data_IF_440148878272
#
_entry.id   IF_440148878272
#
_cell.length_a   1.000
_cell.length_b   1.000
_cell.length_c   1.000
_cell.angle_alpha   90.00
_cell.angle_beta   90.00
_cell.angle_gamma   90.00
#
_symmetry.space_group_name_H-M   'P 1'
#
loop_
_entity.id
_entity.type
_entity.pdbx_description
1 polymer ?
#
# COMPACT_ATOMS: atom_id res chain seq x y z
N UNK A 1 -4.99 1.72 -22.88
CA UNK A 1 -4.44 0.85 -21.97
C UNK A 1 -2.90 0.97 -21.70
N UNK A 2 -2.79 -0.64 -22.09
CA UNK A 2 -0.89 -1.05 -22.32
C UNK A 2 -0.26 -0.19 -22.93
N UNK A 3 -0.40 0.85 -24.56
CA UNK A 3 0.77 1.29 -24.86
C UNK A 3 1.05 2.34 -23.82
N UNK A 4 -0.03 3.15 -23.52
CA UNK A 4 0.11 4.06 -22.60
C UNK A 4 0.80 3.75 -21.09
N UNK A 5 0.52 2.92 -20.76
CA UNK A 5 1.27 2.52 -19.50
C UNK A 5 2.50 2.04 -20.05
N UNK A 6 3.09 1.71 -21.13
CA UNK A 6 4.72 1.09 -21.91
C UNK A 6 5.24 2.40 -21.80
N UNK A 7 4.54 3.62 -22.56
CA UNK A 7 4.85 4.58 -22.95
C UNK A 7 5.29 5.84 -21.73
N UNK A 8 4.27 5.36 -20.58
CA UNK A 8 4.97 5.86 -19.35
C UNK A 8 5.83 5.26 -18.29
N UNK A 9 6.08 4.12 -18.70
CA UNK A 9 7.23 3.15 -18.02
C UNK A 9 8.73 3.62 -18.92
N UNK A 10 8.19 3.50 -19.84
CA UNK A 10 9.40 4.19 -20.78
C UNK A 10 10.17 5.46 -20.00
N UNK A 11 9.64 6.62 -20.32
CA UNK A 11 9.58 7.45 -19.82
C UNK A 11 10.20 7.84 -18.45
N UNK A 12 10.13 6.54 -17.27
CA UNK A 12 10.58 6.80 -16.27
C UNK A 12 11.78 6.26 -16.20
N UNK A 13 11.60 4.89 -16.96
CA UNK A 13 13.15 4.25 -16.92
C UNK A 13 13.99 5.24 -17.40
N UNK A 14 14.08 6.17 -18.61
CA UNK A 14 14.90 6.89 -19.37
C UNK A 14 15.04 8.11 -18.22
N UNK A 15 14.46 8.98 -17.51
CA UNK A 15 14.50 9.81 -16.70
C UNK A 15 15.64 9.09 -15.75
N UNK A 16 14.99 7.94 -14.80
CA UNK A 16 16.36 7.14 -14.27
C UNK A 16 17.59 6.96 -14.67
N UNK A 17 18.03 6.75 -15.97
CA UNK A 17 18.65 6.40 -16.46
C UNK A 17 19.66 7.41 -16.92
N UNK A 18 19.37 8.81 -17.23
CA UNK A 18 19.93 10.06 -17.21
C UNK A 18 20.25 10.58 -15.87
N UNK A 19 19.56 10.65 -14.83
CA UNK A 19 20.49 10.55 -13.27
C UNK A 19 21.11 9.66 -12.86
N UNK A 20 20.81 8.31 -13.59
CA UNK A 20 22.07 6.95 -12.88
C UNK A 20 23.14 7.94 -13.74
N UNK A 21 23.41 8.26 -14.93
CA UNK A 21 24.73 8.10 -15.75
C UNK A 21 25.39 9.74 -15.19
N UNK A 22 24.30 10.69 -15.06
CA UNK A 22 24.93 12.43 -14.88
C UNK A 22 25.50 12.23 -13.03
N UNK A 23 25.28 11.42 -12.15
CA UNK A 23 25.72 11.58 -11.16
C UNK A 23 26.40 10.35 -11.14
N UNK A 24 27.28 9.62 -12.05
CA UNK A 24 27.77 7.94 -11.69
C UNK A 24 27.41 7.10 -10.90
N UNK A 25 26.25 6.84 -10.63
CA UNK A 25 25.08 6.06 -9.79
C UNK A 25 25.44 4.35 -9.88
N UNK A 26 25.61 3.39 -9.76
CA UNK A 26 25.33 2.01 -10.01
C UNK A 26 23.71 1.97 -10.18
N UNK A 27 23.00 1.26 -11.16
CA UNK A 27 21.93 1.08 -11.58
C UNK A 27 21.10 0.54 -10.75
N UNK A 28 21.69 -1.09 -10.35
CA UNK A 28 21.24 -2.10 -8.81
C UNK A 28 20.62 -1.30 -8.00
N UNK A 29 21.70 -0.40 -7.02
CA UNK A 29 20.94 0.15 -5.92
C UNK A 29 19.84 1.34 -6.14
N UNK A 30 20.23 2.65 -7.39
CA UNK A 30 19.42 2.83 -8.07
C UNK A 30 17.80 2.78 -8.25
N UNK A 31 17.77 1.27 -8.80
CA UNK A 31 16.50 0.61 -9.58
C UNK A 31 15.70 0.01 -7.50
N UNK A 32 16.50 -0.38 -6.97
CA UNK A 32 16.38 -1.02 -5.79
C UNK A 32 15.74 0.03 -4.64
N UNK A 33 16.32 1.32 -4.38
CA UNK A 33 15.88 2.58 -3.74
C UNK A 33 14.50 3.30 -4.80
N UNK A 34 14.59 3.10 -5.83
CA UNK A 34 13.04 3.58 -6.73
C UNK A 34 12.47 2.32 -6.20
N UNK A 35 12.25 1.39 -6.40
CA UNK A 35 11.09 0.28 -6.09
C UNK A 35 10.95 0.13 -4.43
N UNK A 36 11.51 0.84 -3.78
CA UNK A 36 11.70 0.77 -2.39
C UNK A 36 10.96 2.20 -2.19
N UNK A 37 10.61 3.00 -2.81
CA UNK A 37 10.35 4.18 -2.86
C UNK A 37 8.61 4.68 -3.75
N UNK A 38 8.37 3.71 -4.63
CA UNK A 38 7.38 3.57 -5.09
C UNK A 38 6.30 2.88 -4.06
N UNK A 39 6.30 2.55 -2.85
CA UNK A 39 5.43 1.85 -2.15
C UNK A 39 4.25 1.31 -2.25
N UNK A 40 3.42 1.70 -3.82
CA UNK A 40 2.45 1.05 -3.45
C UNK A 40 1.88 0.00 -3.13
N UNK A 41 1.63 -0.72 -2.57
CA UNK A 41 1.23 -1.81 -2.05
C UNK A 41 -0.63 -1.48 -1.97
N UNK A 42 -0.94 -2.13 -3.04
CA UNK A 42 -2.48 -2.51 -3.02
C UNK A 42 -2.67 -3.09 -1.86
N UNK A 43 -4.47 -2.09 -1.62
CA UNK A 43 -4.99 -2.40 -0.50
C UNK A 43 -5.25 -4.34 -0.72
N UNK A 44 -5.01 -4.71 0.84
CA UNK A 44 -5.32 -6.02 1.15
C UNK A 44 -6.56 -7.06 1.53
N UNK A 45 -6.66 -7.81 1.11
CA UNK A 45 -8.17 -8.73 1.34
C UNK A 45 -8.61 -8.09 3.04
N UNK A 46 -7.30 -8.25 3.78
CA UNK A 46 -7.60 -7.39 4.90
C UNK A 46 -8.49 -6.31 5.05
N UNK A 47 -7.66 -5.16 4.25
CA UNK A 47 -7.67 -3.62 4.32
C UNK A 47 -9.63 -4.05 3.90
N UNK A 48 -9.49 -4.65 2.75
CA UNK A 48 -11.00 -4.35 2.42
C UNK A 48 -12.06 -4.84 3.26
N UNK A 49 -11.71 -6.02 4.23
CA UNK A 49 -12.50 -6.33 5.27
C UNK A 49 -12.81 -5.71 6.29
N UNK A 50 -11.65 -4.82 6.72
CA UNK A 50 -11.56 -3.78 8.06
C UNK A 50 -12.61 -2.78 7.38
N UNK A 51 -12.08 -2.44 5.85
CA UNK A 51 -13.36 -1.12 5.66
C UNK A 51 -14.77 -1.51 5.07
N UNK A 52 -14.83 -2.17 4.02
CA UNK A 52 -16.09 -2.71 3.96
C UNK A 52 -17.28 -3.63 5.15
N UNK A 53 -17.12 -4.90 6.06
CA UNK A 53 -17.40 -5.50 5.73
C UNK A 53 -18.50 -4.72 7.18
N UNK A 54 -19.83 -5.78 7.43
CA UNK A 54 -20.76 -4.68 8.23
C UNK A 54 -20.42 -4.93 9.82
N UNK A 55 -19.27 -5.96 10.63
CA UNK A 55 -18.71 -5.88 11.91
C UNK A 55 -17.89 -5.36 11.93
N UNK A 56 -16.80 -5.96 11.70
CA UNK A 56 -15.20 -4.91 11.60
C UNK A 56 -15.62 -3.40 10.74
N UNK A 57 -16.35 -2.88 9.88
CA UNK A 57 -15.89 -1.71 9.56
C UNK A 57 -16.32 -0.77 10.75
N UNK A 58 -17.25 -1.03 11.64
CA UNK A 58 -17.58 -0.06 12.41
C UNK A 58 -16.24 0.08 13.66
N UNK A 59 -15.61 -0.81 13.71
CA UNK A 59 -14.79 -1.28 14.86
C UNK A 59 -13.52 -0.82 14.12
N UNK A 60 -13.04 -0.69 12.92
CA UNK A 60 -11.71 -0.24 12.38
C UNK A 60 -12.36 1.54 11.86
N UNK A 61 -13.36 1.86 12.36
CA UNK A 61 -13.76 3.56 11.90
C UNK A 61 -13.62 4.51 13.77
N UNK A 62 -14.30 3.30 14.54
CA UNK A 62 -14.62 4.01 15.86
C UNK A 62 -13.46 4.37 16.41
N UNK A 63 -13.61 6.33 16.53
CA UNK A 63 -11.86 6.94 16.86
C UNK A 63 -11.95 6.83 18.52
N UNK A 64 -13.03 6.24 18.99
CA UNK A 64 -13.03 5.79 20.53
C UNK A 64 -11.52 5.01 20.98
N UNK A 65 -11.74 3.66 20.26
CA UNK A 65 -10.65 2.90 20.30
C UNK A 65 -9.64 2.81 19.94
N UNK A 66 -8.50 2.51 20.63
CA UNK A 66 -6.98 2.93 19.93
C UNK A 66 -6.91 2.11 19.17
N UNK A 67 -5.81 2.44 17.93
CA UNK A 67 -5.66 1.78 16.48
C UNK A 67 -5.15 0.44 16.91
N UNK A 68 -4.24 0.39 17.86
CA UNK A 68 -3.91 -1.09 17.90
C UNK A 68 -4.79 -2.85 18.41
N UNK A 69 -6.24 -1.48 19.48
CA UNK A 69 -7.04 -2.31 20.04
C UNK A 69 -7.84 -2.61 18.71
N UNK A 70 -8.78 -1.48 17.97
CA UNK A 70 -9.21 -1.81 16.69
C UNK A 70 -8.63 -3.08 15.80
N UNK A 71 -7.16 -3.13 15.26
CA UNK A 71 -6.27 -3.89 14.50
C UNK A 71 -6.38 -5.57 15.00
N UNK A 72 -6.42 -5.63 16.47
CA UNK A 72 -6.36 -6.68 17.55
C UNK A 72 -8.03 -7.21 17.10
N UNK A 73 -8.89 -6.80 17.39
CA UNK A 73 -10.70 -7.06 17.06
C UNK A 73 -10.81 -7.07 15.50
N UNK A 74 -10.55 -6.64 14.72
CA UNK A 74 -10.12 -6.49 13.45
C UNK A 74 -9.85 -7.91 12.68
N UNK A 75 -8.47 -8.34 13.23
CA UNK A 75 -7.74 -8.91 12.82
C UNK A 75 -8.67 -10.20 13.74
N UNK A 76 -9.07 -10.75 15.09
CA UNK A 76 -9.83 -11.56 15.31
C UNK A 76 -11.26 -12.00 14.63
N UNK A 77 -11.83 -11.29 14.34
CA UNK A 77 -13.25 -11.50 12.92
C UNK A 77 -12.62 -12.30 11.54
N UNK A 78 -11.54 -11.36 11.42
CA UNK A 78 -10.57 -12.06 9.81
C UNK A 78 -10.40 -13.66 10.02
N UNK A 79 -9.88 -13.86 11.44
CA UNK A 79 -9.38 -15.62 11.71
C UNK A 79 -10.81 -16.60 11.83
N UNK A 80 -11.63 -15.96 12.20
CA UNK A 80 -13.09 -16.47 12.44
C UNK A 80 -13.73 -16.81 10.91
N UNK A 81 -13.79 -16.28 9.91
CA UNK A 81 -13.74 -15.97 8.42
C UNK A 81 -13.49 -17.59 7.98
N UNK A 82 -12.37 -18.05 8.34
CA UNK A 82 -11.51 -18.78 7.27
C UNK A 82 -11.53 -18.80 6.05
N UNK A 83 -11.10 -20.02 5.74
CA UNK A 83 -9.81 -19.97 4.48
C UNK A 83 -11.18 -19.65 2.88
N UNK A 84 -11.93 -19.66 3.32
CA UNK A 84 -12.88 -19.81 2.59
C UNK A 84 -13.65 -18.28 2.32
N UNK A 85 -14.13 -17.93 3.49
CA UNK A 85 -14.51 -16.39 4.05
C UNK A 85 -13.55 -15.49 3.20
N UNK A 86 -11.86 -15.87 3.53
CA UNK A 86 -10.91 -14.41 3.34
C UNK A 86 -10.67 -14.28 1.72
N UNK A 87 -11.14 -15.83 0.99
CA UNK A 87 -10.73 -15.79 -0.10
C UNK A 87 -11.89 -14.83 -1.42
N UNK A 88 -13.18 -14.84 -0.78
CA UNK A 88 -14.55 -13.75 -1.11
C UNK A 88 -13.69 -12.64 -1.11
N UNK A 89 -12.97 -11.99 -0.07
CA UNK A 89 -12.53 -10.55 -0.36
C UNK A 89 -11.14 -10.09 -1.44
N UNK A 90 -10.98 -11.36 -2.31
CA UNK A 90 -10.03 -11.15 -3.75
C UNK A 90 -11.17 -11.03 -4.38
N UNK A 91 -12.60 -10.76 -4.53
CA UNK A 91 -13.20 -11.57 -5.86
C UNK A 91 -13.81 -9.73 -5.97
N UNK A 92 -13.53 -9.42 -7.40
CA UNK A 92 -13.63 -8.29 -7.57
C UNK A 92 -15.40 -8.22 -8.00
N UNK A 93 -16.09 -8.61 -8.50
CA UNK A 93 -17.78 -8.70 -8.52
C UNK A 93 -18.52 -8.80 -7.18
N UNK A 94 -17.48 -9.43 -6.19
CA UNK A 94 -18.18 -9.54 -4.42
C UNK A 94 -17.95 -8.13 -4.00
N UNK A 95 -16.61 -7.42 -4.38
CA UNK A 95 -16.16 -6.02 -4.01
C UNK A 95 -16.96 -4.77 -4.61
N UNK A 96 -17.12 -4.88 -5.99
CA UNK A 96 -18.08 -4.04 -6.43
C UNK A 96 -19.61 -4.15 -5.56
N UNK A 97 -20.24 -4.95 -5.28
CA UNK A 97 -21.26 -5.39 -4.92
C UNK A 97 -21.12 -5.40 -3.71
N UNK A 98 -20.36 -5.43 -2.81
CA UNK A 98 -20.48 -4.26 -1.32
C UNK A 98 -20.30 -2.94 -1.25
N UNK A 99 -19.37 -2.47 -2.59
CA UNK A 99 -19.38 -0.96 -3.14
C UNK A 99 -20.54 -0.03 -3.13
N UNK A 100 -21.22 -0.73 -3.92
CA UNK A 100 -22.54 -0.25 -4.78
C UNK A 100 -23.64 -0.28 -3.46
N UNK A 101 -23.39 -1.19 -2.65
CA UNK A 101 -24.47 -0.80 -1.31
C UNK A 101 -24.01 0.12 -0.44
N UNK A 102 -22.75 0.72 -0.23
CA UNK A 102 -22.13 1.85 0.88
C UNK A 102 -21.67 2.71 0.01
N UNK A 103 -22.20 3.35 -0.23
CA UNK A 103 -21.85 5.16 -0.69
C UNK A 103 -22.59 6.08 0.61
N UNK A 104 -21.14 6.44 1.28
CA UNK A 104 -21.27 7.42 1.91
C UNK A 104 -19.62 7.80 2.49
N UNK A 105 -18.90 7.67 1.86
CA UNK A 105 -17.28 7.88 1.90
C UNK A 105 -17.12 9.55 2.31
N UNK A 106 -18.31 10.62 2.38
CA UNK A 106 -18.27 11.84 2.13
C UNK A 106 -17.90 12.45 3.69
N UNK A 107 -17.92 11.66 4.89
CA UNK A 107 -17.69 11.98 6.16
C UNK A 107 -16.52 11.11 6.87
N UNK A 108 -15.70 10.81 5.83
CA UNK A 108 -14.77 9.80 6.80
C UNK A 108 -13.34 11.01 6.83
N UNK A 109 -13.21 11.77 8.06
CA UNK A 109 -12.02 12.44 8.09
C UNK A 109 -10.41 12.06 7.60
N UNK A 110 -9.72 12.63 6.77
CA UNK A 110 -8.55 11.93 6.39
C UNK A 110 -7.46 11.57 7.90
N UNK A 111 -7.62 9.81 8.10
CA UNK A 111 -7.08 9.78 9.59
C UNK A 111 -5.62 10.32 9.22
N UNK A 112 -4.97 11.01 10.16
CA UNK A 112 -3.78 11.94 10.37
C UNK A 112 -2.89 10.63 9.84
N UNK A 113 -2.22 11.03 8.80
CA UNK A 113 -0.42 10.52 7.90
C UNK A 113 -0.28 10.35 8.99
N UNK A 114 0.30 10.08 10.02
CA UNK A 114 1.70 10.03 11.70
C UNK A 114 2.21 8.72 11.26
N UNK A 115 1.70 7.99 10.36
CA UNK A 115 2.39 6.67 10.26
C UNK A 115 3.70 6.37 9.10
N UNK A 116 3.68 7.39 8.28
CA UNK A 116 5.16 6.69 7.50
C UNK A 116 6.27 6.58 8.23
N UNK A 117 6.00 5.22 8.44
CA UNK A 117 7.73 4.09 9.23
C UNK A 117 8.82 5.12 8.44
N UNK A 118 9.74 6.04 9.24
CA UNK A 118 10.67 6.23 9.50
C UNK A 118 11.75 5.81 8.13
N UNK A 119 12.13 6.67 6.82
CA UNK A 119 13.05 5.98 6.39
C UNK A 119 13.93 4.81 6.53
N UNK A 120 13.67 3.65 6.48
CA UNK A 120 14.84 2.69 7.11
C UNK A 120 16.29 2.87 6.15
N UNK A 121 15.88 3.89 4.87
CA UNK A 121 17.46 4.56 4.13
C UNK A 121 17.76 5.23 4.96
N UNK A 122 18.58 4.64 6.10
CA UNK A 122 20.04 5.07 6.07
C UNK A 122 20.90 5.30 5.08
N UNK A 123 20.78 6.79 5.15
CA UNK A 123 22.05 7.95 4.40
C UNK A 123 23.34 6.99 4.02
N UNK A 124 24.27 6.90 5.05
CA UNK A 124 25.13 6.58 5.46
C UNK A 124 25.25 4.81 4.82
N UNK A 125 24.43 3.87 4.73
CA UNK A 125 24.08 2.69 3.98
C UNK A 125 23.76 3.03 2.56
N UNK A 126 23.18 3.98 1.87
CA UNK A 126 22.84 4.10 0.74
C UNK A 126 24.13 4.81 -0.05
N UNK A 127 25.16 5.82 0.18
CA UNK A 127 26.07 6.40 -0.35
C UNK A 127 27.35 5.43 -0.08
N UNK A 128 27.11 4.34 0.72
CA UNK A 128 28.36 3.04 0.64
C UNK A 128 27.81 2.30 -0.58
N UNK A 129 26.60 1.58 -0.33
CA UNK A 129 26.09 0.55 -1.69
C UNK A 129 26.41 1.44 -3.16
N UNK A 130 26.07 2.52 -2.84
CA UNK A 130 26.14 3.49 -4.44
C UNK A 130 27.90 3.48 -4.79
N UNK A 131 28.25 3.33 -4.40
CA UNK A 131 30.25 3.41 -4.24
C UNK A 131 31.40 2.35 -4.21
N UNK A 132 30.62 0.96 -3.67
CA UNK A 132 31.49 -0.12 -3.28
C UNK A 132 30.97 -0.97 -4.97
N UNK A 133 32.21 -1.71 -5.26
CA UNK A 133 32.32 -2.42 -6.76
C UNK A 133 31.48 -3.67 -6.33
#
# INVERSE_FOLDING_TARGET
DKIELDAAHLAYQRSVAIITIKNKLKPGPVQTYLGNATRSRGTTNFNYFCKYDEEAGPIHRDPLIPYSERMVACGALWFQLGDAGRRQWKDEEFLDSIAAKRIDDAEAEPVPQSYRRPDRLQITAWARKMKRE
#
